data_IF_365698489243
#
_entry.id   IF_365698489243
#
_cell.length_a   1.000
_cell.length_b   1.000
_cell.length_c   1.000
_cell.angle_alpha   90.00
_cell.angle_beta   90.00
_cell.angle_gamma   90.00
#
_symmetry.space_group_name_H-M   'P 1'
#
loop_
_entity.id
_entity.type
_entity.pdbx_description
1 polymer ?
#
# COMPACT_ATOMS: atom_id res chain seq x y z
N UNK A 1 -62.15 35.21 -2.81
CA UNK A 1 -61.68 33.59 -2.86
C UNK A 1 -60.46 33.56 -3.98
N UNK A 2 -59.45 33.11 -3.29
CA UNK A 2 -58.30 32.93 -4.42
C UNK A 2 -57.75 31.55 -3.68
N UNK A 3 -58.31 30.40 -4.31
CA UNK A 3 -57.76 29.18 -4.40
C UNK A 3 -56.08 29.12 -4.38
N UNK A 4 -55.57 28.72 -3.03
CA UNK A 4 -54.17 28.22 -3.01
C UNK A 4 -53.91 27.26 -4.13
N UNK A 5 -53.37 28.06 -5.57
CA UNK A 5 -53.06 27.03 -6.70
C UNK A 5 -51.23 26.60 -5.71
N UNK A 6 -51.75 25.49 -5.41
CA UNK A 6 -50.59 24.62 -5.03
C UNK A 6 -49.69 24.40 -6.12
N UNK A 7 -48.39 25.07 -6.30
CA UNK A 7 -47.73 25.11 -6.97
C UNK A 7 -47.19 23.63 -7.35
N UNK A 8 -47.43 22.61 -7.84
CA UNK A 8 -46.89 21.31 -7.91
C UNK A 8 -45.39 21.47 -8.69
N UNK A 9 -44.69 21.59 -7.96
CA UNK A 9 -43.34 21.15 -8.04
C UNK A 9 -43.40 20.46 -8.74
N UNK A 10 -42.31 20.59 -10.10
CA UNK A 10 -42.27 19.67 -11.16
C UNK A 10 -41.26 18.45 -10.16
N UNK A 11 -41.44 17.21 -10.84
CA UNK A 11 -40.85 15.93 -9.78
C UNK A 11 -39.29 16.26 -10.52
N UNK A 12 -38.61 15.30 -9.21
CA UNK A 12 -37.20 16.21 -9.26
C UNK A 12 -36.50 14.86 -10.97
N UNK A 13 -35.47 15.59 -11.16
CA UNK A 13 -34.93 14.92 -12.38
C UNK A 13 -33.78 13.97 -11.82
N UNK A 14 -33.99 12.95 -12.94
CA UNK A 14 -33.09 11.96 -12.58
C UNK A 14 -32.05 12.18 -14.01
N UNK A 15 -30.58 12.07 -13.52
CA UNK A 15 -29.34 11.96 -13.85
C UNK A 15 -29.01 10.56 -13.52
N UNK A 16 -28.22 10.22 -14.91
CA UNK A 16 -27.57 9.16 -15.39
C UNK A 16 -26.34 9.56 -16.25
N UNK A 17 -25.57 8.70 -15.40
CA UNK A 17 -23.97 8.10 -16.16
C UNK A 17 -23.70 7.54 -16.97
N UNK A 18 -23.22 7.42 -18.41
CA UNK A 18 -22.79 5.94 -18.99
C UNK A 18 -21.36 6.56 -19.07
N UNK A 19 -20.53 5.97 -18.60
CA UNK A 19 -18.81 5.80 -18.77
C UNK A 19 -18.76 5.12 -20.43
N UNK A 20 -17.81 5.82 -21.12
CA UNK A 20 -17.12 5.22 -22.03
C UNK A 20 -16.05 4.03 -22.09
N UNK A 21 -15.69 3.81 -20.98
CA UNK A 21 -14.57 2.74 -20.48
C UNK A 21 -15.03 2.43 -19.11
N UNK A 22 -14.97 1.21 -18.32
CA UNK A 22 -14.65 0.66 -17.04
C UNK A 22 -13.63 0.08 -17.11
N UNK A 23 -12.49 0.47 -17.37
CA UNK A 23 -11.13 -0.87 -16.92
C UNK A 23 -10.29 0.47 -15.91
N UNK A 24 -9.51 -0.27 -15.46
CA UNK A 24 -8.48 0.38 -14.53
C UNK A 24 -7.85 1.66 -14.82
N UNK A 25 -7.90 2.81 -14.79
CA UNK A 25 -7.53 4.11 -15.08
C UNK A 25 -6.13 4.45 -14.35
N UNK A 26 -5.24 4.76 -15.65
CA UNK A 26 -3.90 5.34 -14.95
C UNK A 26 -3.72 6.89 -15.61
N UNK A 27 -2.49 7.86 -14.60
CA UNK A 27 -2.09 9.14 -15.22
C UNK A 27 -2.13 8.69 -16.82
N UNK A 28 -2.80 10.29 -17.06
CA UNK A 28 -3.18 10.23 -18.32
C UNK A 28 -4.32 9.71 -18.91
N UNK A 29 -4.69 8.77 -18.46
CA UNK A 29 -6.10 7.78 -19.13
C UNK A 29 -7.21 8.99 -19.27
N UNK A 30 -7.94 8.94 -20.52
CA UNK A 30 -9.04 10.21 -20.45
C UNK A 30 -10.37 9.13 -20.19
N UNK A 31 -11.24 9.76 -19.44
CA UNK A 31 -12.43 9.85 -18.77
C UNK A 31 -13.73 10.27 -19.58
N UNK A 32 -13.97 9.52 -20.23
CA UNK A 32 -15.10 10.50 -21.18
C UNK A 32 -16.31 9.80 -20.99
N UNK A 33 -17.56 10.12 -21.16
CA UNK A 33 -18.82 9.49 -20.58
C UNK A 33 -20.16 10.75 -21.77
N UNK A 34 -21.17 10.26 -21.13
CA UNK A 34 -22.38 10.79 -21.71
C UNK A 34 -23.21 11.07 -19.85
N UNK A 35 -23.63 12.09 -19.74
CA UNK A 35 -24.89 12.38 -18.76
C UNK A 35 -26.03 12.73 -19.60
N UNK A 36 -26.78 11.66 -19.02
CA UNK A 36 -28.70 11.98 -19.09
C UNK A 36 -28.78 12.92 -18.23
N UNK A 37 -29.90 14.00 -18.32
CA UNK A 37 -30.93 14.84 -17.30
C UNK A 37 -32.27 14.77 -17.80
N UNK A 38 -32.85 13.88 -17.07
CA UNK A 38 -34.34 13.53 -17.46
C UNK A 38 -35.17 14.12 -16.80
N UNK A 39 -36.56 14.47 -17.01
CA UNK A 39 -37.40 14.94 -15.92
C UNK A 39 -38.72 13.79 -16.14
N UNK A 40 -38.61 12.96 -14.64
CA UNK A 40 -39.69 12.12 -15.14
C UNK A 40 -41.31 12.77 -15.53
N UNK A 41 -41.69 11.63 -15.72
CA UNK A 41 -43.46 11.92 -15.69
C UNK A 41 -44.05 11.98 -14.45
N UNK A 42 -44.81 13.03 -14.61
CA UNK A 42 -45.46 13.41 -13.36
C UNK A 42 -46.52 12.60 -12.87
N UNK A 43 -46.62 11.59 -11.56
CA UNK A 43 -47.55 10.36 -11.90
C UNK A 43 -48.74 10.77 -11.50
N UNK A 44 -48.87 12.34 -10.91
CA UNK A 44 -50.35 12.75 -11.09
C UNK A 44 -51.23 13.50 -11.61
N UNK A 45 -49.98 13.84 -13.06
CA UNK A 45 -50.89 15.28 -13.98
C UNK A 45 -51.29 13.62 -15.00
N UNK A 46 -52.38 13.50 -14.98
CA UNK A 46 -53.18 12.44 -15.60
C UNK A 46 -53.52 12.99 -17.50
N UNK A 47 -53.08 14.64 -17.10
CA UNK A 47 -54.05 15.48 -18.65
C UNK A 47 -52.91 16.76 -19.04
N UNK A 48 -51.90 16.68 -18.33
CA UNK A 48 -50.63 17.87 -18.97
C UNK A 48 -49.68 17.33 -18.40
N UNK A 49 -48.59 17.47 -19.77
CA UNK A 49 -46.92 17.29 -18.97
C UNK A 49 -46.38 18.56 -18.06
N UNK A 50 -45.32 17.85 -17.43
CA UNK A 50 -44.74 19.07 -16.33
C UNK A 50 -44.52 20.16 -17.17
N UNK A 51 -44.52 21.47 -16.49
CA UNK A 51 -43.62 22.34 -16.69
C UNK A 51 -42.23 21.94 -17.21
N UNK A 52 -41.62 22.54 -18.42
CA UNK A 52 -40.29 22.43 -18.10
C UNK A 52 -39.79 23.28 -17.36
N UNK A 53 -38.57 22.42 -16.80
CA UNK A 53 -37.39 23.13 -15.80
C UNK A 53 -36.54 23.79 -16.71
N UNK A 54 -36.13 24.60 -15.70
CA UNK A 54 -34.70 25.77 -16.60
C UNK A 54 -33.64 25.57 -15.32
N UNK A 55 -32.53 24.98 -15.85
CA UNK A 55 -31.38 24.46 -15.27
C UNK A 55 -30.02 25.85 -15.67
N UNK A 56 -30.74 26.25 -14.36
CA UNK A 56 -29.38 27.99 -14.59
C UNK A 56 -28.17 27.15 -14.45
N UNK A 57 -27.53 26.21 -13.80
CA UNK A 57 -26.18 25.50 -14.18
C UNK A 57 -26.30 24.56 -14.15
N UNK A 58 -25.66 23.43 -14.86
CA UNK A 58 -24.99 22.30 -14.69
C UNK A 58 -23.64 21.81 -15.19
N UNK A 59 -22.80 21.48 -13.58
CA UNK A 59 -21.18 21.59 -13.47
C UNK A 59 -20.91 20.00 -13.18
N UNK A 60 -20.11 19.34 -14.00
CA UNK A 60 -19.63 17.95 -13.22
C UNK A 60 -18.46 18.28 -12.97
N UNK A 61 -17.99 17.64 -11.53
CA UNK A 61 -16.81 17.98 -11.24
C UNK A 61 -15.92 16.27 -10.99
N UNK A 62 -14.81 15.90 -11.77
CA UNK A 62 -13.83 14.73 -11.39
C UNK A 62 -13.08 15.08 -10.40
N UNK A 63 -13.08 14.46 -9.82
CA UNK A 63 -11.90 14.21 -7.94
C UNK A 63 -11.58 13.07 -7.81
N UNK A 64 -10.54 13.31 -7.09
CA UNK A 64 -9.44 12.14 -6.16
C UNK A 64 -9.74 12.85 -4.48
N UNK A 65 -10.08 11.59 -4.25
CA UNK A 65 -9.77 12.49 -2.66
C UNK A 65 -9.00 11.16 -1.41
N UNK A 66 -8.20 11.70 -0.15
CA UNK A 66 -8.29 10.47 0.31
C UNK A 66 -8.96 10.43 1.85
N UNK A 67 -9.48 9.81 2.19
CA UNK A 67 -10.45 10.07 3.52
C UNK A 67 -10.22 9.35 4.31
N UNK A 68 -10.12 9.71 5.89
CA UNK A 68 -10.07 8.47 6.96
C UNK A 68 -10.76 8.55 7.99
N UNK A 69 -11.47 8.19 9.01
CA UNK A 69 -11.85 8.20 9.67
C UNK A 69 -11.27 6.81 10.61
N UNK A 70 -11.40 7.61 12.17
CA UNK A 70 -11.02 6.40 13.21
C UNK A 70 -11.60 7.11 14.90
N UNK A 71 -11.77 5.84 15.78
CA UNK A 71 -12.47 6.54 16.68
C UNK A 71 -11.76 6.40 18.02
N UNK A 72 -11.61 6.91 19.08
CA UNK A 72 -10.80 6.35 20.58
C UNK A 72 -11.82 6.44 21.49
N UNK A 73 -11.85 5.13 22.21
CA UNK A 73 -12.90 5.37 23.42
C UNK A 73 -11.85 5.66 24.35
N UNK A 74 -12.37 6.98 25.69
CA UNK A 74 -11.56 7.33 26.79
C UNK A 74 -12.61 6.95 27.82
N UNK A 75 -11.87 6.41 28.87
CA UNK A 75 -12.68 6.40 30.15
C UNK A 75 -12.51 7.77 30.94
N UNK A 76 -13.80 8.09 31.24
CA UNK A 76 -13.90 9.43 31.91
C UNK A 76 -14.06 9.16 33.15
N UNK A 77 -13.82 8.81 34.56
CA UNK A 77 -13.92 8.09 35.73
C UNK A 77 -15.44 8.18 35.96
N UNK A 78 -16.19 7.24 36.60
CA UNK A 78 -17.34 7.09 36.71
C UNK A 78 -18.02 5.87 36.06
N UNK A 79 -17.38 4.97 35.15
CA UNK A 79 -17.79 4.33 34.28
C UNK A 79 -18.19 4.79 33.01
N UNK A 80 -17.86 5.89 32.93
CA UNK A 80 -18.64 6.48 31.35
C UNK A 80 -17.46 6.24 30.52
N UNK A 81 -17.55 6.04 29.54
CA UNK A 81 -16.71 5.79 28.28
C UNK A 81 -17.42 6.92 27.23
N UNK A 82 -16.20 8.01 27.06
CA UNK A 82 -16.33 9.16 25.66
C UNK A 82 -15.77 8.16 24.68
N UNK A 83 -16.18 8.56 23.08
CA UNK A 83 -15.92 8.20 21.84
C UNK A 83 -15.44 9.58 21.24
N UNK A 84 -14.71 9.78 20.98
CA UNK A 84 -13.98 10.45 20.17
C UNK A 84 -13.65 9.94 18.56
N UNK A 85 -14.29 10.96 18.13
CA UNK A 85 -13.96 10.57 16.65
C UNK A 85 -12.96 11.77 15.61
N UNK A 86 -12.10 11.00 14.94
CA UNK A 86 -11.08 11.74 14.41
C UNK A 86 -11.59 11.75 12.89
N UNK A 87 -11.80 12.63 11.79
CA UNK A 87 -11.90 12.25 10.41
C UNK A 87 -11.04 13.46 9.87
N UNK A 88 -10.68 12.73 8.79
CA UNK A 88 -9.97 13.67 7.81
C UNK A 88 -9.96 13.46 6.22
N UNK A 89 -10.31 14.28 5.46
CA UNK A 89 -10.73 14.58 3.81
C UNK A 89 -9.57 15.62 3.14
N UNK A 90 -8.98 14.92 2.34
CA UNK A 90 -7.74 15.04 1.42
C UNK A 90 -8.16 15.05 0.22
N UNK A 91 -8.16 16.36 -0.60
CA UNK A 91 -8.69 15.95 -2.15
C UNK A 91 -7.31 16.21 -2.47
N UNK A 92 -7.00 15.59 -3.39
CA UNK A 92 -5.73 14.59 -3.99
C UNK A 92 -5.86 16.02 -5.63
N UNK A 93 -6.75 15.78 -6.16
CA UNK A 93 -7.41 16.71 -7.42
C UNK A 93 -9.12 16.81 -7.92
N UNK A 94 -8.89 18.42 -8.12
CA UNK A 94 -10.41 18.89 -8.40
C UNK A 94 -10.62 19.48 -10.09
N UNK A 95 -11.11 18.78 -10.96
CA UNK A 95 -11.46 19.21 -12.36
C UNK A 95 -12.90 19.48 -12.48
N UNK A 96 -13.22 20.77 -12.32
CA UNK A 96 -14.80 21.30 -12.24
C UNK A 96 -15.05 21.52 -14.37
N UNK A 97 -15.98 21.05 -14.53
CA UNK A 97 -16.68 21.53 -16.12
C UNK A 97 -18.18 21.52 -16.17
N UNK A 98 -18.12 22.70 -16.92
CA UNK A 98 -19.64 23.51 -17.33
C UNK A 98 -19.93 22.71 -18.32
N UNK A 99 -21.63 21.87 -17.80
CA UNK A 99 -21.99 21.29 -19.01
C UNK A 99 -23.26 21.98 -19.86
N UNK A 100 -23.83 22.84 -18.52
CA UNK A 100 -25.24 23.56 -19.70
C UNK A 100 -25.32 25.08 -18.74
N UNK A 101 -25.50 25.96 -19.21
CA UNK A 101 -25.86 27.05 -18.44
C UNK A 101 -27.29 27.59 -19.38
N UNK A 102 -28.22 28.19 -18.34
CA UNK A 102 -29.67 28.49 -18.50
C UNK A 102 -30.30 27.38 -20.07
N UNK A 103 -30.15 26.35 -20.18
CA UNK A 103 -30.97 25.46 -20.39
C UNK A 103 -32.38 25.00 -19.88
N UNK A 104 -33.40 24.52 -20.93
CA UNK A 104 -34.63 24.14 -20.26
C UNK A 104 -34.66 22.67 -20.82
N UNK A 105 -35.34 21.86 -20.22
CA UNK A 105 -35.60 20.63 -19.89
C UNK A 105 -37.12 19.70 -19.84
N UNK A 106 -37.57 19.47 -20.50
CA UNK A 106 -38.79 18.71 -20.02
C UNK A 106 -38.68 17.60 -20.55
N UNK A 107 -39.83 16.69 -20.41
CA UNK A 107 -40.09 15.17 -20.51
C UNK A 107 -39.68 14.80 -22.18
N UNK A 108 -39.81 15.36 -22.77
CA UNK A 108 -39.55 14.92 -24.52
C UNK A 108 -38.27 15.09 -24.79
N UNK A 109 -37.22 16.10 -23.73
CA UNK A 109 -36.52 16.52 -24.45
C UNK A 109 -35.16 16.75 -23.66
N UNK A 110 -34.69 15.41 -23.05
CA UNK A 110 -33.72 15.72 -22.13
C UNK A 110 -32.48 15.88 -22.61
N UNK A 111 -32.05 16.80 -21.45
CA UNK A 111 -30.66 16.92 -21.64
C UNK A 111 -30.03 16.13 -21.60
N UNK A 112 -28.74 16.26 -22.51
CA UNK A 112 -27.69 15.31 -22.82
C UNK A 112 -26.42 15.96 -23.21
N UNK A 113 -25.44 15.85 -22.43
CA UNK A 113 -24.11 16.28 -22.83
C UNK A 113 -22.92 15.52 -22.71
N UNK A 114 -21.81 15.32 -23.51
CA UNK A 114 -20.34 14.29 -23.35
C UNK A 114 -19.86 15.08 -22.70
N UNK A 115 -19.19 14.62 -21.41
CA UNK A 115 -17.84 15.05 -20.89
C UNK A 115 -16.65 14.48 -20.85
N UNK A 116 -15.79 14.60 -20.54
CA UNK A 116 -14.07 14.37 -21.13
C UNK A 116 -13.20 14.87 -19.72
N UNK A 117 -12.70 14.00 -19.38
CA UNK A 117 -11.48 14.74 -18.33
C UNK A 117 -10.39 14.00 -18.82
N UNK A 118 -8.84 14.07 -17.76
CA UNK A 118 -7.81 13.50 -17.96
C UNK A 118 -7.55 13.15 -16.93
N UNK A 119 -7.09 11.67 -15.94
CA UNK A 119 -6.67 11.52 -14.92
C UNK A 119 -4.76 12.56 -14.66
N UNK A 120 -5.13 13.08 -14.03
CA UNK A 120 -3.99 13.75 -13.84
C UNK A 120 -2.91 12.96 -13.16
N UNK A 121 -1.33 13.54 -13.59
CA UNK A 121 -0.15 12.85 -13.10
C UNK A 121 0.25 12.50 -11.66
N UNK A 122 -0.26 13.47 -10.92
CA UNK A 122 0.17 13.54 -9.59
C UNK A 122 -0.96 14.45 -8.64
N UNK A 123 -1.41 14.39 -7.73
CA UNK A 123 -1.96 15.00 -6.87
C UNK A 123 -1.56 16.85 -6.85
N UNK A 124 -2.72 17.74 -6.71
CA UNK A 124 -2.76 19.04 -6.71
C UNK A 124 -1.57 19.63 -5.70
N UNK A 125 -0.86 20.22 -6.07
CA UNK A 125 0.45 21.19 -4.97
C UNK A 125 -0.64 21.59 -4.15
N UNK A 126 -0.11 21.87 -2.87
CA UNK A 126 -1.06 22.27 -1.76
C UNK A 126 -1.37 23.78 -1.91
N UNK A 127 -2.34 24.31 -1.16
CA UNK A 127 -2.13 25.64 -1.03
C UNK A 127 -1.78 26.23 0.36
N UNK A 128 -1.68 25.23 1.27
CA UNK A 128 -1.86 25.39 2.96
C UNK A 128 -0.55 24.60 3.12
N UNK A 129 0.34 24.42 4.03
CA UNK A 129 0.96 23.57 4.75
C UNK A 129 0.32 22.50 5.49
N UNK A 130 1.15 21.35 5.27
CA UNK A 130 0.43 20.13 5.92
C UNK A 130 -0.67 20.63 7.42
N UNK A 131 -1.52 19.95 7.93
CA UNK A 131 -2.13 20.54 9.17
C UNK A 131 -1.30 19.55 10.07
N UNK A 132 -0.65 18.70 9.54
CA UNK A 132 0.15 17.89 10.44
C UNK A 132 1.43 17.80 10.86
N UNK A 133 2.22 17.68 11.80
CA UNK A 133 3.10 17.85 12.83
C UNK A 133 3.78 16.97 11.83
N UNK A 134 5.27 17.23 11.64
CA UNK A 134 6.08 17.04 10.86
C UNK A 134 6.79 16.02 12.31
N UNK A 135 6.56 14.85 12.47
CA UNK A 135 6.77 14.49 13.59
C UNK A 135 6.87 12.74 13.46
N UNK A 136 7.69 11.83 13.28
CA UNK A 136 7.87 10.29 13.75
C UNK A 136 7.28 10.08 12.54
N UNK A 137 8.14 9.56 10.81
CA UNK A 137 8.09 8.73 9.99
C UNK A 137 9.11 7.99 10.57
N UNK A 138 8.74 6.58 10.09
CA UNK A 138 10.19 6.11 10.38
C UNK A 138 10.76 5.28 8.59
N UNK A 139 9.74 6.12 7.58
CA UNK A 139 9.52 5.06 6.48
C UNK A 139 10.25 6.58 5.47
N UNK A 140 11.11 6.78 5.43
CA UNK A 140 11.76 8.27 4.53
C UNK A 140 11.86 8.16 3.14
N UNK A 141 11.00 7.26 2.83
CA UNK A 141 10.37 7.07 1.50
C UNK A 141 10.00 7.96 0.50
N UNK A 142 9.28 8.73 1.44
CA UNK A 142 8.25 9.95 0.66
C UNK A 142 8.24 11.39 1.12
N UNK A 143 9.53 11.56 2.44
CA UNK A 143 9.91 12.47 2.68
C UNK A 143 10.56 13.83 1.53
N UNK A 144 10.39 13.68 0.35
CA UNK A 144 11.02 14.44 -0.70
C UNK A 144 9.95 15.21 -1.62
N UNK A 145 9.98 16.36 -1.47
CA UNK A 145 9.50 17.25 -2.11
C UNK A 145 7.43 17.50 -2.29
N UNK A 146 7.22 18.37 -1.80
CA UNK A 146 5.42 18.58 -1.94
C UNK A 146 4.87 18.66 -3.10
N UNK A 147 5.83 18.74 -4.20
CA UNK A 147 4.72 19.84 -5.55
C UNK A 147 4.47 18.78 -6.66
N UNK A 148 4.62 17.39 -6.52
CA UNK A 148 4.13 16.52 -7.72
C UNK A 148 4.41 14.88 -6.92
N UNK A 149 3.36 14.83 -6.05
CA UNK A 149 3.24 13.51 -6.09
C UNK A 149 2.33 12.68 -6.73
N UNK A 150 2.65 10.96 -7.14
CA UNK A 150 1.69 10.36 -8.06
C UNK A 150 0.66 10.02 -6.89
N UNK A 151 -0.58 9.90 -7.90
CA UNK A 151 -1.71 9.66 -7.91
C UNK A 151 -1.65 7.53 -6.93
N UNK A 152 -1.51 7.99 -5.73
CA UNK A 152 -2.04 6.55 -5.32
C UNK A 152 -3.08 5.58 -5.76
N UNK A 153 -3.36 4.19 -5.73
CA UNK A 153 -4.13 3.52 -6.49
C UNK A 153 -5.47 3.39 -5.40
N UNK A 154 -6.52 3.15 -6.07
CA UNK A 154 -7.75 3.12 -5.65
C UNK A 154 -7.71 2.38 -4.19
N UNK A 155 -8.37 2.62 -3.29
CA UNK A 155 -7.51 1.45 -1.81
C UNK A 155 -8.78 2.05 -0.79
N UNK A 156 -9.20 0.70 0.08
CA UNK A 156 -10.59 0.70 0.40
C UNK A 156 -9.68 -0.05 1.86
N UNK A 157 -9.92 0.08 3.33
CA UNK A 157 -9.60 -0.58 4.38
C UNK A 157 -10.19 -0.19 5.57
N UNK A 158 -11.06 -1.09 6.43
CA UNK A 158 -11.69 -1.04 7.63
C UNK A 158 -13.31 -0.49 6.89
N UNK A 159 -14.04 -0.20 8.01
CA UNK A 159 -15.33 -0.21 7.78
C UNK A 159 -16.27 0.76 8.96
N UNK A 160 -17.07 1.42 8.64
CA UNK A 160 -17.70 2.19 9.80
C UNK A 160 -17.29 3.33 10.25
N UNK A 161 -16.41 3.19 11.32
CA UNK A 161 -15.88 4.47 12.12
C UNK A 161 -14.95 4.08 12.05
N UNK A 162 -13.72 3.12 11.58
CA UNK A 162 -12.40 3.27 11.65
C UNK A 162 -12.52 2.56 9.58
N UNK A 163 -11.85 3.24 9.14
CA UNK A 163 -11.45 3.47 7.66
C UNK A 163 -10.24 4.34 7.02
N UNK A 164 -9.97 4.03 5.81
CA UNK A 164 -9.11 4.67 4.95
C UNK A 164 -9.26 4.59 3.88
N UNK A 165 -9.97 5.35 2.83
CA UNK A 165 -10.25 5.06 1.40
C UNK A 165 -9.76 6.21 0.50
N UNK A 166 -8.87 5.76 -0.40
CA UNK A 166 -8.27 6.83 -2.02
C UNK A 166 -9.73 6.30 -3.25
N UNK A 167 -10.19 7.66 -3.10
CA UNK A 167 -11.84 7.24 -3.73
C UNK A 167 -11.21 8.34 -5.37
N UNK A 168 -11.85 7.94 -6.51
CA UNK A 168 -11.61 8.58 -8.03
C UNK A 168 -13.11 8.38 -8.13
N UNK A 169 -13.76 10.09 -7.81
CA UNK A 169 -14.95 9.56 -8.56
C UNK A 169 -15.63 11.23 -9.44
N UNK A 170 -16.63 11.34 -9.88
CA UNK A 170 -17.53 12.61 -10.11
C UNK A 170 -18.65 12.77 -9.93
N UNK A 171 -18.90 13.97 -9.28
CA UNK A 171 -20.23 14.68 -9.19
C UNK A 171 -20.85 15.47 -10.03
N UNK A 172 -22.15 15.61 -10.32
CA UNK A 172 -22.64 16.32 -11.10
C UNK A 172 -23.95 17.36 -9.65
N UNK A 173 -23.39 18.29 -10.10
CA UNK A 173 -24.38 19.48 -9.44
C UNK A 173 -25.16 20.31 -10.56
N UNK A 174 -26.71 20.14 -10.10
CA UNK A 174 -27.36 20.92 -11.18
C UNK A 174 -28.25 21.97 -10.52
N UNK A 175 -28.08 23.38 -10.13
CA UNK A 175 -28.94 24.28 -9.95
C UNK A 175 -30.03 24.73 -11.35
N UNK A 176 -31.46 24.52 -10.13
CA UNK A 176 -32.34 24.78 -11.02
C UNK A 176 -33.09 26.21 -10.59
N UNK A 177 -33.75 26.83 -11.60
CA UNK A 177 -34.74 28.18 -11.13
C UNK A 177 -35.44 27.34 -10.40
N UNK A 178 -35.85 28.11 -9.13
CA UNK A 178 -37.17 28.63 -8.14
C UNK A 178 -36.29 27.50 -6.99
N UNK A 179 -34.99 26.34 -7.68
CA UNK A 179 -34.87 25.40 -6.40
C UNK A 179 -33.67 26.24 -5.27
N UNK A 180 -33.94 25.54 -3.75
CA UNK A 180 -33.23 26.65 -2.98
C UNK A 180 -32.01 26.02 -2.87
N UNK A 181 -31.90 24.03 -3.01
CA UNK A 181 -31.26 23.40 -2.72
C UNK A 181 -30.16 22.26 -4.30
N UNK A 182 -28.85 22.73 -4.61
CA UNK A 182 -29.06 22.25 -6.10
C UNK A 182 -28.88 20.49 -5.97
N UNK A 183 -29.40 19.83 -7.34
CA UNK A 183 -29.28 19.05 -6.79
C UNK A 183 -27.84 18.00 -6.92
N UNK A 184 -27.44 17.67 -6.47
CA UNK A 184 -26.32 16.52 -6.30
C UNK A 184 -26.51 15.44 -6.92
N UNK A 185 -25.62 14.63 -7.98
CA UNK A 185 -25.10 13.36 -8.02
C UNK A 185 -24.45 12.23 -8.06
N UNK A 186 -23.68 11.81 -7.69
CA UNK A 186 -22.72 10.88 -7.74
C UNK A 186 -22.68 9.97 -8.71
N UNK A 187 -21.57 9.82 -9.68
CA UNK A 187 -21.83 8.25 -10.03
C UNK A 187 -21.27 7.06 -8.72
N UNK A 188 -22.51 6.27 -9.31
CA UNK A 188 -22.74 5.22 -8.12
C UNK A 188 -21.55 4.54 -8.17
N UNK A 189 -20.77 4.38 -9.21
CA UNK A 189 -19.94 3.27 -8.65
C UNK A 189 -18.26 4.27 -8.85
N UNK A 190 -17.10 4.19 -8.16
CA UNK A 190 -16.11 5.02 -7.99
C UNK A 190 -15.45 4.47 -8.95
N UNK A 191 -14.48 5.13 -9.89
CA UNK A 191 -13.57 5.08 -11.15
C UNK A 191 -12.03 4.33 -9.97
N UNK A 192 -11.66 3.28 -10.64
CA UNK A 192 -11.07 2.39 -10.17
C UNK A 192 -9.41 2.69 -10.81
N UNK A 193 -8.57 3.01 -9.76
CA UNK A 193 -7.34 3.95 -10.83
C UNK A 193 -5.93 2.98 -10.08
N UNK A 194 -5.30 2.45 -10.55
CA UNK A 194 -4.26 1.63 -10.90
C UNK A 194 -2.66 2.67 -11.79
N UNK A 195 -1.78 3.35 -11.15
CA UNK A 195 -1.13 3.46 -11.61
C UNK A 195 -0.08 2.49 -12.47
N UNK A 196 0.19 2.73 -13.77
CA UNK A 196 1.17 1.84 -14.49
C UNK A 196 2.58 1.77 -13.88
N UNK A 197 2.93 0.89 -13.85
CA UNK A 197 4.71 -0.14 -14.01
C UNK A 197 5.63 1.24 -14.44
N UNK A 198 5.12 1.78 -15.18
CA UNK A 198 6.27 2.67 -16.03
C UNK A 198 6.57 4.16 -14.97
N UNK A 199 5.54 4.00 -13.63
CA UNK A 199 5.46 5.47 -12.98
C UNK A 199 7.27 5.22 -11.95
N UNK A 200 7.82 6.41 -12.58
CA UNK A 200 9.27 6.57 -12.19
C UNK A 200 8.69 6.53 -10.68
N UNK A 201 8.89 5.67 -9.83
CA UNK A 201 8.64 6.08 -8.04
C UNK A 201 10.11 7.10 -8.11
N UNK A 202 10.20 8.21 -7.95
CA UNK A 202 11.84 9.64 -8.00
C UNK A 202 12.63 8.28 -7.62
N UNK A 203 13.23 8.30 -9.20
CA UNK A 203 14.92 8.21 -9.88
C UNK A 203 15.74 7.34 -9.17
N UNK A 204 15.58 6.62 -7.74
CA UNK A 204 16.80 6.31 -7.14
C UNK A 204 16.65 4.76 -6.63
N UNK A 205 15.12 4.27 -7.07
CA UNK A 205 14.72 2.57 -6.62
C UNK A 205 14.72 1.91 -7.72
N UNK A 206 15.99 1.41 -8.52
CA UNK A 206 16.08 0.71 -9.17
C UNK A 206 15.74 -1.08 -7.91
N UNK A 207 14.94 -1.92 -8.22
CA UNK A 207 15.23 -2.90 -7.65
C UNK A 207 16.74 -3.35 -6.74
N UNK A 208 16.71 -2.62 -5.59
CA UNK A 208 18.19 -2.98 -5.20
C UNK A 208 18.53 -4.34 -4.29
N UNK A 209 18.96 -5.18 -3.93
CA UNK A 209 18.92 -6.03 -3.43
C UNK A 209 19.62 -5.74 -1.51
N UNK A 210 18.58 -5.77 -0.62
CA UNK A 210 19.03 -5.60 0.31
C UNK A 210 19.51 -6.85 1.47
N UNK A 211 20.90 -6.41 1.22
CA UNK A 211 21.80 -7.64 2.54
C UNK A 211 22.00 -7.16 3.92
N UNK A 212 21.14 -8.18 4.55
CA UNK A 212 21.29 -8.16 6.14
C UNK A 212 22.03 -9.00 6.41
N UNK A 213 22.99 -9.14 7.64
CA UNK A 213 24.64 -9.58 8.40
C UNK A 213 24.14 -10.05 9.53
N UNK A 214 24.26 -10.84 9.80
CA UNK A 214 23.96 -10.88 11.51
C UNK A 214 25.26 -10.99 11.94
N UNK A 215 25.55 -10.25 13.22
CA UNK A 215 26.96 -10.02 13.97
C UNK A 215 27.46 -11.74 14.08
N UNK A 216 28.75 -12.02 14.02
CA UNK A 216 29.74 -13.37 14.01
C UNK A 216 29.15 -14.03 15.23
N UNK A 217 28.89 -15.28 15.56
CA UNK A 217 28.95 -16.16 16.09
C UNK A 217 29.96 -16.86 16.58
N UNK A 218 30.96 -17.03 17.66
CA UNK A 218 31.96 -17.60 18.11
C UNK A 218 31.27 -18.95 18.29
N UNK A 219 31.80 -20.16 17.52
CA UNK A 219 30.95 -21.66 17.66
C UNK A 219 32.89 -22.49 17.82
N UNK A 220 32.61 -22.69 19.04
CA UNK A 220 33.76 -24.24 19.12
C UNK A 220 33.60 -25.24 19.16
N UNK A 221 33.86 -26.25 18.95
CA UNK A 221 33.37 -27.91 18.98
C UNK A 221 34.63 -28.77 18.68
N UNK A 222 34.73 -29.57 19.17
CA UNK A 222 35.78 -31.28 18.55
C UNK A 222 35.06 -31.88 17.28
N UNK A 223 33.48 -31.14 16.61
CA UNK A 223 33.14 -31.86 15.46
C UNK A 223 33.89 -30.82 14.63
N UNK A 224 34.12 -29.89 14.34
CA UNK A 224 34.87 -29.53 13.70
C UNK A 224 36.39 -30.03 12.93
N UNK A 225 36.75 -31.13 13.58
CA UNK A 225 37.94 -31.76 13.00
C UNK A 225 36.95 -32.72 12.72
N UNK A 226 35.82 -33.60 12.91
CA UNK A 226 35.61 -34.81 12.55
C UNK A 226 34.94 -35.30 13.74
N UNK A 227 35.34 -35.28 15.31
CA UNK A 227 35.29 -36.07 16.26
C UNK A 227 33.04 -36.45 16.13
N UNK A 228 32.97 -37.23 16.83
CA UNK A 228 31.60 -38.02 16.79
C UNK A 228 30.78 -37.37 17.58
N UNK A 229 30.07 -37.50 17.71
CA UNK A 229 28.48 -36.74 18.86
C UNK A 229 28.46 -37.66 20.24
N UNK A 230 29.06 -36.98 21.00
CA UNK A 230 29.57 -37.12 22.46
C UNK A 230 29.13 -36.18 23.25
N UNK A 231 28.22 -36.75 24.52
CA UNK A 231 28.46 -36.09 25.87
C UNK A 231 29.47 -35.80 26.61
N UNK A 232 30.27 -36.38 26.42
CA UNK A 232 31.59 -36.12 27.20
C UNK A 232 32.44 -35.60 26.04
N UNK A 233 32.42 -35.38 24.98
CA UNK A 233 33.07 -34.15 23.90
C UNK A 233 32.80 -32.81 24.26
N UNK A 234 30.87 -32.70 24.61
CA UNK A 234 30.80 -31.51 24.11
C UNK A 234 30.79 -31.03 26.21
N UNK A 235 31.22 -31.51 27.16
CA UNK A 235 31.60 -31.44 28.37
C UNK A 235 32.86 -30.58 28.21
N UNK A 236 33.94 -31.26 27.54
CA UNK A 236 35.63 -31.22 27.53
C UNK A 236 35.69 -29.89 26.84
N UNK A 237 34.57 -29.59 25.50
CA UNK A 237 34.81 -28.45 24.43
C UNK A 237 34.50 -27.27 25.03
N UNK A 238 33.78 -27.09 26.43
CA UNK A 238 32.95 -26.04 27.00
C UNK A 238 34.57 -25.08 27.75
N UNK A 239 35.49 -26.31 28.57
CA UNK A 239 36.63 -25.72 29.09
C UNK A 239 37.62 -25.76 28.79
N UNK A 240 38.02 -26.17 27.32
CA UNK A 240 39.16 -26.40 26.91
C UNK A 240 39.60 -25.20 26.14
N UNK A 241 40.68 -24.55 25.99
CA UNK A 241 41.26 -23.20 25.50
C UNK A 241 41.52 -23.97 24.22
N UNK A 242 42.09 -25.24 23.94
CA UNK A 242 42.18 -26.07 22.96
C UNK A 242 41.34 -26.50 22.18
N UNK A 243 39.99 -26.22 22.27
CA UNK A 243 39.01 -27.03 21.22
C UNK A 243 38.61 -26.38 20.10
N UNK A 244 38.58 -26.68 18.63
CA UNK A 244 38.85 -26.25 17.65
C UNK A 244 37.59 -25.43 17.66
N UNK A 245 37.93 -24.10 16.80
CA UNK A 245 36.49 -23.11 16.60
C UNK A 245 37.25 -22.35 15.49
N UNK A 246 35.71 -21.16 15.13
CA UNK A 246 35.30 -20.37 14.16
C UNK A 246 34.14 -19.64 14.66
N UNK A 247 34.41 -18.25 13.38
CA UNK A 247 33.04 -17.36 13.27
C UNK A 247 32.34 -17.94 12.34
N UNK A 248 31.10 -18.13 13.24
CA UNK A 248 29.47 -18.02 12.15
C UNK A 248 29.08 -16.80 11.79
N UNK A 249 28.62 -16.41 10.21
CA UNK A 249 27.96 -15.47 10.20
C UNK A 249 27.03 -16.04 8.90
N UNK A 250 25.37 -15.68 9.36
CA UNK A 250 24.16 -15.40 8.63
C UNK A 250 23.93 -14.79 7.80
N UNK A 251 23.57 -14.50 6.81
CA UNK A 251 23.43 -13.38 5.80
C UNK A 251 21.93 -13.72 5.10
N UNK A 252 20.95 -12.54 4.93
CA UNK A 252 20.08 -12.41 3.99
C UNK A 252 20.07 -12.02 2.91
N UNK A 253 19.41 -11.82 2.15
CA UNK A 253 19.60 -10.77 0.50
C UNK A 253 18.34 -10.89 0.01
N UNK A 254 17.54 -9.93 0.03
CA UNK A 254 15.98 -9.90 -0.62
C UNK A 254 16.04 -8.61 -1.25
N UNK A 255 15.28 -8.70 -2.36
CA UNK A 255 14.40 -7.13 -3.48
C UNK A 255 13.77 -6.16 -2.01
N UNK A 256 14.29 -4.96 -2.48
CA UNK A 256 13.92 -4.40 -1.53
C UNK A 256 12.40 -3.59 -1.98
N UNK A 257 12.12 -3.90 -3.67
CA UNK A 257 10.75 -3.56 -4.33
C UNK A 257 10.16 -5.26 -4.96
N UNK A 258 8.86 -5.13 -4.53
CA UNK A 258 8.31 -6.35 -5.18
C UNK A 258 7.16 -6.51 -5.69
N UNK A 259 6.49 -7.29 -6.51
CA UNK A 259 4.63 -7.06 -7.58
C UNK A 259 4.11 -8.18 -6.76
N UNK A 260 2.61 -7.08 -6.75
CA UNK A 260 2.00 -8.38 -6.17
C UNK A 260 1.57 -9.52 -7.51
N UNK A 261 1.49 -10.47 -6.42
CA UNK A 261 1.03 -12.06 -7.23
C UNK A 261 2.96 -12.43 -7.84
N UNK A 262 3.65 -11.79 -7.91
CA UNK A 262 4.81 -12.34 -8.32
C UNK A 262 5.55 -12.96 -7.36
N UNK A 263 6.60 -13.98 -8.08
CA UNK A 263 8.10 -14.47 -6.85
C UNK A 263 9.00 -13.83 -6.79
N UNK A 264 10.10 -13.94 -5.89
CA UNK A 264 10.67 -13.37 -5.61
C UNK A 264 11.80 -14.29 -5.18
N UNK A 265 13.36 -13.83 -5.22
CA UNK A 265 14.39 -14.79 -4.56
C UNK A 265 14.52 -13.86 -3.19
N UNK A 266 15.01 -15.06 -2.30
CA UNK A 266 15.34 -14.92 -0.97
C UNK A 266 16.87 -15.65 -1.18
N UNK A 267 17.97 -14.90 -1.06
CA UNK A 267 19.42 -15.45 -1.05
C UNK A 267 19.97 -15.44 0.01
N UNK A 268 20.15 -16.59 0.80
CA UNK A 268 20.71 -16.57 2.33
C UNK A 268 21.97 -17.49 2.06
N UNK A 269 22.84 -16.56 3.03
CA UNK A 269 24.21 -17.41 2.79
C UNK A 269 24.83 -18.11 4.47
N UNK A 270 25.49 -19.17 4.59
CA UNK A 270 26.33 -18.90 6.26
C UNK A 270 27.52 -18.27 5.32
N UNK A 271 28.59 -17.87 6.35
CA UNK A 271 29.87 -17.94 6.27
C UNK A 271 30.60 -18.30 7.44
N UNK A 272 31.47 -19.10 7.37
CA UNK A 272 32.13 -19.59 7.88
C UNK A 272 33.93 -18.74 7.81
N UNK A 273 34.51 -18.46 9.39
CA UNK A 273 36.02 -17.91 8.61
C UNK A 273 36.51 -17.87 10.31
N UNK A 274 37.62 -17.60 10.14
CA UNK A 274 39.05 -17.59 11.29
C UNK A 274 38.82 -18.62 12.08
N UNK A 275 39.29 -19.45 11.50
CA UNK A 275 39.85 -21.29 11.78
C UNK A 275 40.68 -21.23 12.63
N UNK A 276 40.35 -21.70 13.99
CA UNK A 276 41.46 -21.95 15.42
C UNK A 276 42.53 -22.41 14.75
N UNK A 277 42.57 -23.69 13.85
CA UNK A 277 43.26 -24.38 13.53
C UNK A 277 42.92 -24.48 11.88
N UNK A 278 44.13 -25.23 11.37
CA UNK A 278 44.11 -25.45 9.74
C UNK A 278 43.01 -26.73 9.20
N UNK A 279 43.57 -28.02 10.31
CA UNK A 279 42.80 -29.01 10.35
C UNK A 279 41.11 -29.24 10.28
N UNK A 280 40.13 -27.94 10.49
CA UNK A 280 38.71 -27.50 10.47
C UNK A 280 38.50 -28.03 8.90
N UNK A 281 37.44 -29.58 9.47
CA UNK A 281 37.04 -29.83 8.37
C UNK A 281 35.37 -29.98 8.29
N UNK A 282 34.64 -28.64 7.54
CA UNK A 282 33.47 -28.37 7.33
C UNK A 282 32.50 -29.48 6.71
N UNK A 283 31.65 -29.69 7.43
CA UNK A 283 30.97 -30.77 6.38
C UNK A 283 29.73 -30.05 5.93
N UNK A 284 28.89 -30.43 5.08
CA UNK A 284 27.50 -29.96 4.45
C UNK A 284 26.72 -29.02 5.35
N UNK A 285 26.33 -28.30 5.30
CA UNK A 285 25.09 -27.72 6.51
C UNK A 285 23.69 -27.19 5.44
N UNK A 286 22.55 -27.96 6.40
CA UNK A 286 21.40 -27.59 6.19
C UNK A 286 20.73 -25.97 6.31
N UNK A 287 20.05 -25.49 5.56
CA UNK A 287 20.22 -24.13 5.80
C UNK A 287 18.29 -24.36 4.96
N UNK A 288 17.69 -23.70 5.86
CA UNK A 288 16.11 -23.55 5.61
C UNK A 288 15.49 -21.94 6.07
N UNK A 289 14.67 -21.46 5.77
CA UNK A 289 13.62 -20.74 6.44
C UNK A 289 12.77 -20.73 6.73
N UNK A 290 12.89 -21.31 8.45
CA UNK A 290 11.93 -21.52 9.62
C UNK A 290 10.65 -20.91 9.41
N UNK A 291 10.72 -19.12 9.11
CA UNK A 291 9.58 -18.40 9.44
C UNK A 291 9.83 -17.60 7.85
N UNK A 292 8.92 -17.09 7.42
CA UNK A 292 8.51 -16.25 6.59
C UNK A 292 7.58 -15.44 6.52
N UNK A 293 7.22 -14.61 6.72
CA UNK A 293 5.52 -13.39 6.86
C UNK A 293 5.68 -12.30 6.10
N UNK A 294 4.80 -11.87 6.25
CA UNK A 294 4.06 -10.79 5.29
C UNK A 294 3.31 -10.06 5.86
N UNK A 295 3.77 -8.48 6.19
CA UNK A 295 3.15 -7.41 7.25
C UNK A 295 2.61 -6.88 6.26
N UNK A 296 1.26 -6.57 6.06
CA UNK A 296 0.74 -5.06 5.25
C UNK A 296 0.45 -4.15 6.38
N UNK A 297 1.11 -3.35 6.50
CA UNK A 297 1.48 -1.99 7.67
C UNK A 297 0.73 -0.85 6.73
N UNK A 298 -0.40 -0.49 7.55
CA UNK A 298 -1.45 0.90 7.16
C UNK A 298 -1.20 1.89 8.09
N UNK A 299 -0.57 2.91 8.12
CA UNK A 299 -0.63 4.07 8.83
C UNK A 299 -1.95 5.25 8.02
N UNK A 300 -2.62 5.14 9.05
CA UNK A 300 -3.65 6.62 8.91
C UNK A 300 -3.51 8.01 9.93
N UNK A 301 -3.97 8.82 9.80
CA UNK A 301 -3.95 9.84 10.61
C UNK A 301 -5.21 10.64 10.16
N UNK A 302 -5.72 11.19 11.61
CA UNK A 302 -6.89 12.60 11.23
C UNK A 302 -6.66 13.10 12.50
N UNK A 303 -7.03 14.54 12.18
CA UNK A 303 -7.66 15.21 13.15
C UNK A 303 -8.78 15.09 14.20
N UNK A 304 -9.13 15.49 15.03
CA UNK A 304 -10.15 15.82 16.01
C UNK A 304 -11.53 15.94 14.98
N UNK A 305 -12.62 15.43 15.10
CA UNK A 305 -14.19 16.19 14.65
C UNK A 305 -14.25 17.13 15.49
N UNK A 306 -14.00 18.35 15.31
CA UNK A 306 -14.53 19.62 16.37
C UNK A 306 -13.88 21.13 15.97
N UNK A 307 -14.57 21.80 15.62
CA UNK A 307 -14.27 22.76 15.01
C UNK A 307 -13.70 24.02 15.83
N UNK A 308 -13.15 24.32 16.90
CA UNK A 308 -12.82 24.21 18.33
C UNK A 308 -11.98 24.28 18.82
N UNK A 309 -11.27 23.00 18.75
CA UNK A 309 -10.30 22.90 19.72
C UNK A 309 -8.72 22.43 19.01
N UNK A 310 -7.59 22.69 20.23
CA UNK A 310 -6.78 22.71 19.47
C UNK A 310 -5.97 21.08 18.87
N UNK A 311 -5.40 21.23 17.49
CA UNK A 311 -5.80 20.08 16.41
C UNK A 311 -4.69 19.01 17.24
N UNK A 312 -5.63 18.08 17.85
CA UNK A 312 -4.85 16.38 18.84
C UNK A 312 -5.16 16.01 17.49
N UNK A 313 -4.30 15.13 17.11
CA UNK A 313 -3.64 14.17 15.80
C UNK A 313 -4.41 13.02 16.17
N UNK A 314 -4.72 11.79 15.74
CA UNK A 314 -4.71 10.51 16.27
C UNK A 314 -4.60 9.64 15.02
N UNK A 315 -3.10 8.76 14.90
CA UNK A 315 -2.57 8.21 14.25
C UNK A 315 -2.79 6.73 14.63
N UNK A 316 -3.49 5.95 14.14
CA UNK A 316 -3.94 4.73 14.16
C UNK A 316 -3.46 3.57 12.62
N UNK A 317 -2.61 2.67 13.52
CA UNK A 317 -1.55 1.46 12.99
C UNK A 317 -2.61 0.10 12.71
N UNK A 318 -2.63 -0.58 11.66
CA UNK A 318 -3.53 -1.53 11.51
C UNK A 318 -1.87 -2.75 10.46
N UNK A 319 -2.23 -4.02 11.08
CA UNK A 319 -0.90 -4.62 10.62
C UNK A 319 -2.02 -6.21 9.94
N UNK A 320 -1.95 -6.17 8.91
CA UNK A 320 -2.45 -7.95 8.58
C UNK A 320 -1.45 -8.76 8.41
N UNK A 321 -1.09 -9.82 9.12
CA UNK A 321 0.07 -10.79 8.91
C UNK A 321 -0.25 -11.83 8.02
N UNK A 322 0.30 -12.26 6.82
CA UNK A 322 0.08 -13.37 6.26
C UNK A 322 1.30 -14.26 5.97
N UNK A 323 1.65 -15.70 6.73
CA UNK A 323 2.67 -16.72 6.27
C UNK A 323 2.59 -17.03 4.70
N UNK A 324 4.09 -16.53 4.24
CA UNK A 324 4.34 -16.54 3.11
C UNK A 324 4.93 -18.42 3.30
N UNK A 325 5.06 -19.45 2.29
CA UNK A 325 5.95 -20.38 1.86
C UNK A 325 7.14 -20.06 0.81
N UNK A 326 7.94 -20.84 1.16
CA UNK A 326 9.27 -20.89 0.41
C UNK A 326 9.38 -21.91 -0.28
N UNK A 327 9.89 -22.04 -1.51
CA UNK A 327 10.46 -23.24 -1.99
C UNK A 327 12.05 -23.41 -2.71
N UNK A 328 12.81 -24.38 -2.37
CA UNK A 328 12.44 -25.45 -1.73
C UNK A 328 11.95 -24.68 -0.14
N UNK A 329 12.09 -26.04 0.41
CA UNK A 329 11.98 -25.52 2.58
C UNK A 329 13.55 -25.46 3.32
N UNK A 330 13.85 -26.11 2.54
CA UNK A 330 15.44 -26.78 3.27
C UNK A 330 16.37 -27.31 1.53
N UNK A 331 18.19 -26.67 2.02
CA UNK A 331 18.78 -26.61 0.92
C UNK A 331 20.04 -27.52 1.87
N UNK A 332 20.82 -28.72 1.47
CA UNK A 332 21.92 -29.02 1.76
C UNK A 332 23.11 -28.37 1.12
N UNK A 333 23.81 -27.65 1.55
CA UNK A 333 25.05 -27.26 0.78
C UNK A 333 26.35 -27.42 1.17
N UNK A 334 27.46 -27.76 0.56
CA UNK A 334 28.44 -28.23 0.24
C UNK A 334 29.29 -26.91 0.71
N UNK A 335 30.25 -26.50 1.45
CA UNK A 335 31.21 -25.49 1.69
C UNK A 335 31.82 -24.92 -0.05
N UNK A 336 31.88 -23.81 -0.10
CA UNK A 336 32.90 -23.45 -1.32
C UNK A 336 33.69 -22.35 -0.88
N UNK A 337 35.03 -22.99 -0.86
CA UNK A 337 36.05 -22.30 0.24
C UNK A 337 36.57 -21.30 -1.08
N UNK A 338 36.94 -20.06 -0.28
CA UNK A 338 37.23 -18.91 -1.19
C UNK A 338 38.69 -18.50 -1.33
N UNK A 339 39.13 -18.86 -2.28
CA UNK A 339 41.00 -18.55 -2.20
C UNK A 339 41.31 -17.35 -1.90
N UNK A 340 42.44 -16.67 -1.10
CA UNK A 340 42.09 -15.24 -0.62
C UNK A 340 42.50 -14.56 -1.98
N UNK A 341 42.28 -13.55 -1.85
CA UNK A 341 42.78 -12.64 -2.58
C UNK A 341 43.82 -11.83 -2.32
N UNK A 342 44.86 -11.15 -2.88
CA UNK A 342 46.04 -10.86 -2.34
C UNK A 342 46.35 -9.90 -0.80
N UNK A 343 44.56 -9.82 -0.43
CA UNK A 343 44.62 -8.52 0.72
C UNK A 343 44.00 -9.73 2.16
N UNK A 344 43.63 -10.70 1.50
CA UNK A 344 42.80 -11.65 2.82
C UNK A 344 43.87 -12.47 3.49
N UNK A 345 44.23 -12.92 4.71
CA UNK A 345 45.16 -13.41 5.20
C UNK A 345 44.20 -14.64 5.46
N UNK A 346 43.25 -14.66 5.64
CA UNK A 346 41.97 -15.84 6.33
C UNK A 346 41.33 -16.28 5.39
N UNK A 347 41.33 -17.89 5.85
CA UNK A 347 39.95 -18.84 5.15
C UNK A 347 39.14 -18.92 5.45
N UNK A 348 38.26 -18.81 4.59
CA UNK A 348 36.90 -18.19 4.84
C UNK A 348 35.97 -19.72 3.94
N UNK A 349 34.80 -19.98 4.30
CA UNK A 349 33.69 -21.33 3.69
C UNK A 349 32.83 -20.33 3.63
N UNK A 350 32.16 -20.36 2.22
CA UNK A 350 30.55 -20.06 1.95
C UNK A 350 29.57 -21.57 1.69
N UNK A 351 28.53 -21.03 2.09
CA UNK A 351 27.21 -22.04 2.26
C UNK A 351 26.05 -21.17 1.19
N UNK A 352 26.16 -20.70 -0.40
CA UNK A 352 25.11 -20.07 -0.22
C UNK A 352 23.65 -21.03 -0.67
N UNK A 353 22.91 -20.60 -0.68
CA UNK A 353 21.11 -20.80 -0.32
C UNK A 353 20.26 -19.86 -1.75
N UNK A 354 19.76 -20.45 -2.21
CA UNK A 354 18.80 -19.42 -2.86
C UNK A 354 16.56 -20.21 -2.71
N UNK A 355 16.42 -19.09 -1.54
CA UNK A 355 14.70 -19.38 -2.04
C UNK A 355 14.36 -18.80 -2.51
N UNK A 356 12.96 -19.14 -2.59
CA UNK A 356 11.84 -18.37 -3.74
C UNK A 356 10.46 -18.08 -2.86
N UNK A 357 10.06 -16.73 -2.77
CA UNK A 357 8.79 -17.25 -2.19
C UNK A 357 8.13 -15.81 -2.94
N UNK A 358 6.31 -15.70 -3.05
CA UNK A 358 5.40 -15.07 -3.29
C UNK A 358 4.70 -14.05 -2.91
N UNK A 359 4.75 -12.80 -3.41
CA UNK A 359 3.89 -12.24 -2.71
C UNK A 359 2.38 -12.58 -2.50
N UNK A 360 1.44 -11.96 -1.93
CA UNK A 360 0.32 -12.23 -2.03
C UNK A 360 -0.56 -11.46 -3.12
N UNK A 361 -1.29 -11.99 -3.94
CA UNK A 361 -1.74 -11.83 -5.34
C UNK A 361 -2.93 -10.61 -4.67
N UNK A 362 -3.39 -10.16 -3.77
CA UNK A 362 -4.32 -9.17 -3.20
C UNK A 362 -3.59 -8.24 -2.89
N UNK A 363 -1.92 -8.10 -2.53
CA UNK A 363 -1.32 -7.11 -2.13
C UNK A 363 -1.63 -5.43 -2.68
N UNK A 364 -1.92 -4.89 -2.68
CA UNK A 364 -1.93 -3.16 -2.92
C UNK A 364 -0.72 -2.82 -3.26
N UNK A 365 -0.54 -2.06 -3.81
CA UNK A 365 0.49 -0.81 -4.05
C UNK A 365 1.16 -1.07 -2.48
N UNK A 366 2.09 -0.14 -2.73
CA UNK A 366 2.65 0.68 -1.60
C UNK A 366 2.43 2.26 -2.13
N UNK A 367 2.00 3.42 -1.53
CA UNK A 367 1.51 4.45 -1.65
C UNK A 367 1.26 5.19 -0.31
N UNK A 368 1.83 6.40 -0.63
CA UNK A 368 2.00 7.63 0.59
C UNK A 368 0.68 8.59 0.20
N UNK A 369 -0.25 9.23 0.97
CA UNK A 369 -1.13 10.48 1.03
C UNK A 369 -0.88 11.17 1.95
N UNK A 370 -1.56 12.50 2.30
CA UNK A 370 -0.99 13.25 3.24
C UNK A 370 -1.81 12.26 4.74
N UNK A 371 -3.08 11.70 4.76
CA UNK A 371 -3.35 10.77 6.18
C UNK A 371 -3.47 9.41 5.82
N UNK A 372 -2.71 8.56 4.95
CA UNK A 372 -2.65 7.17 4.82
C UNK A 372 -1.30 7.72 3.86
N UNK A 373 -0.63 5.94 4.57
CA UNK A 373 0.91 5.37 4.28
C UNK A 373 0.02 4.13 4.46
N UNK A 374 0.31 3.40 3.26
CA UNK A 374 0.32 1.95 2.98
C UNK A 374 2.12 1.07 2.34
N UNK A 375 2.56 0.61 3.28
CA UNK A 375 3.63 -0.34 3.11
C UNK A 375 3.61 -1.84 3.86
N UNK A 376 4.61 -2.33 3.63
CA UNK A 376 5.02 -3.83 3.79
C UNK A 376 5.95 -3.87 4.58
N UNK A 377 6.08 -4.84 5.75
CA UNK A 377 7.04 -5.54 6.06
C UNK A 377 7.18 -7.04 5.92
N UNK A 378 8.23 -7.23 5.57
CA UNK A 378 8.80 -8.33 5.36
C UNK A 378 9.66 -9.24 6.52
N UNK A 379 9.13 -10.32 6.94
CA UNK A 379 9.95 -11.23 8.44
C UNK A 379 10.63 -12.42 7.47
N UNK A 380 11.76 -12.39 8.04
CA UNK A 380 12.75 -13.82 7.38
C UNK A 380 13.28 -14.54 8.65
N UNK A 381 13.17 -15.46 9.18
CA UNK A 381 13.90 -16.28 9.97
C UNK A 381 14.52 -17.40 9.05
N UNK A 382 15.61 -17.14 8.93
CA UNK A 382 17.21 -18.11 8.72
C UNK A 382 17.02 -18.98 9.60
N UNK A 383 17.24 -20.11 9.59
CA UNK A 383 17.95 -21.12 10.38
C UNK A 383 19.07 -22.38 9.32
N UNK A 384 20.17 -22.70 10.31
CA UNK A 384 21.20 -23.21 9.74
C UNK A 384 21.45 -24.84 10.61
N UNK A 385 22.07 -25.83 10.36
CA UNK A 385 22.46 -26.50 11.23
C UNK A 385 24.12 -26.78 10.62
N UNK A 386 25.23 -26.40 11.54
CA UNK A 386 26.65 -26.41 11.21
C UNK A 386 26.98 -27.62 12.53
N UNK A 387 27.86 -29.10 11.88
CA UNK A 387 28.30 -29.71 13.01
C UNK A 387 27.05 -30.24 14.01
N UNK A 388 26.14 -29.96 13.67
CA UNK A 388 24.86 -30.46 15.05
C UNK A 388 24.45 -29.02 15.87
N UNK A 389 25.05 -28.16 15.62
CA UNK A 389 24.59 -26.95 16.52
C UNK A 389 24.21 -25.87 15.04
N UNK A 390 22.68 -25.54 15.83
CA UNK A 390 21.79 -25.01 15.51
C UNK A 390 22.37 -23.36 14.97
N UNK A 391 22.08 -22.59 14.10
CA UNK A 391 21.95 -21.32 14.20
C UNK A 391 21.05 -20.28 14.19
N UNK A 392 20.40 -19.93 14.72
CA UNK A 392 19.24 -18.87 13.88
C UNK A 392 19.97 -16.89 13.80
N UNK A 393 19.15 -16.26 12.72
CA UNK A 393 19.09 -15.46 12.52
C UNK A 393 17.53 -14.63 11.69
N UNK A 394 17.09 -13.97 12.46
CA UNK A 394 15.84 -13.04 12.38
C UNK A 394 15.96 -11.27 11.76
N UNK A 395 15.33 -11.37 10.47
CA UNK A 395 15.47 -9.77 10.04
C UNK A 395 14.13 -9.63 9.85
N UNK A 396 13.66 -8.61 10.20
CA UNK A 396 12.71 -7.67 9.70
C UNK A 396 12.99 -5.99 8.72
N UNK A 397 12.41 -6.36 7.61
CA UNK A 397 12.79 -5.38 7.05
C UNK A 397 11.05 -4.76 5.86
N UNK A 398 11.74 -3.30 5.39
CA UNK A 398 10.11 -2.94 4.67
C UNK A 398 10.79 -3.42 3.21
N UNK A 399 9.75 -3.47 2.47
CA UNK A 399 9.59 -3.64 1.33
C UNK A 399 8.42 -2.97 0.43
N UNK A 400 8.71 -2.07 -0.54
CA UNK A 400 7.45 -1.86 -1.33
C UNK A 400 6.90 -2.73 -2.44
N UNK A 401 6.04 -2.51 -2.34
CA UNK A 401 5.10 -3.15 -3.86
C UNK A 401 4.45 -2.31 -4.59
N UNK A 402 5.49 -2.54 -5.86
CA UNK A 402 5.45 -1.47 -7.09
C UNK A 402 4.04 -2.51 -8.05
N UNK A 403 4.38 -1.90 -8.80
CA UNK A 403 2.79 -2.09 -9.65
C UNK A 403 3.81 -3.46 -11.32
N UNK A 404 2.98 -3.74 -10.95
CA UNK A 404 3.08 -5.34 -12.33
C UNK A 404 3.33 -4.79 -12.95
N UNK A 405 4.42 -5.17 -13.42
CA UNK A 405 4.96 -4.88 -14.93
C UNK A 405 4.26 -5.76 -15.80
N UNK A 406 3.16 -5.79 -16.46
CA UNK A 406 2.58 -6.28 -17.22
C UNK A 406 3.41 -6.48 -18.72
N UNK A 407 3.58 -8.03 -18.70
CA UNK A 407 5.06 -8.32 -19.78
C UNK A 407 3.90 -7.81 -20.84
N UNK A 408 4.69 -6.57 -21.32
CA UNK A 408 4.01 -5.79 -22.43
C UNK A 408 3.93 -7.46 -23.65
N UNK A 409 2.41 -7.74 -24.09
CA UNK A 409 2.17 -8.14 -25.31
C UNK A 409 2.37 -7.75 -26.19
N UNK A 410 3.98 -7.67 -26.70
CA UNK A 410 4.47 -7.47 -28.18
C UNK A 410 3.26 -7.69 -29.28
N UNK A 411 2.57 -6.40 -29.55
CA UNK A 411 2.32 -6.27 -30.62
C UNK A 411 3.30 -6.43 -31.32
N UNK A 412 3.68 -7.12 -32.21
CA UNK A 412 4.11 -7.04 -34.00
C UNK A 412 3.29 -7.39 -34.53
#
# INVERSE_FOLDING_TARGET
MGLLDYFHLPPDPIVSFRLDSHRPFGPGSPVSGLLVLEVPPDPKAKTQPPPPRQINTAEITFYGRAATATTRSESTGNNQTRTIYYKDEVSLFQQPRLLAQGVSVDESSPFTSRFEFVFPYGADALPFPSPYKEGRRIHGIYDAAFDQRPLPPSFELGGGNNYAIVEYNMKVVCQFEGDKVPLEVLLPAPLEFAPPSSVPLHLSQRPQLKEFVQEAEHYSSSRLTGAEKSFKHSFRDKFSSSTPSVDVVLKVTMPSSLQPGASFPIYACMEVSKPSTPEINLPVADIRIKKLEWHRLVYYRAPLDHPHSHVKEHEQSRTDETKLNTLPESQWIEPRETIPGQDKKERSWYYPATFEARVPGDACMSFHTRNIDCGYGLEVKLETELCGKEFEYKVVTDVLVVPGGGAGGGMV
#
